data_IF_033546767281
#
_entry.id   IF_033546767281
#
_cell.length_a   1.000
_cell.length_b   1.000
_cell.length_c   1.000
_cell.angle_alpha   90.00
_cell.angle_beta   90.00
_cell.angle_gamma   90.00
#
_symmetry.space_group_name_H-M   'P 1'
#
loop_
_entity.id
_entity.type
_entity.pdbx_description
1 polymer ?
#
# COMPACT_ATOMS: atom_id res chain seq x y z
N UNK A 1 -22.80 15.88 4.09
CA UNK A 1 -21.92 14.94 3.22
C UNK A 1 -22.46 13.68 3.21
N UNK A 2 -22.91 13.40 2.41
CA UNK A 2 -23.55 11.68 1.74
C UNK A 2 -22.90 10.96 1.88
N UNK A 3 -23.30 9.99 3.08
CA UNK A 3 -22.39 8.67 2.85
C UNK A 3 -22.70 8.31 1.42
N UNK A 4 -22.19 7.82 0.20
CA UNK A 4 -21.94 8.06 -0.52
C UNK A 4 -22.51 6.00 -0.49
N UNK A 5 -23.24 5.37 -0.79
CA UNK A 5 -23.83 3.78 -0.37
C UNK A 5 -22.48 3.14 -1.31
N UNK A 6 -22.03 2.81 -0.39
CA UNK A 6 -20.90 1.90 -0.99
C UNK A 6 -21.40 0.55 -1.97
N UNK A 7 -21.94 0.63 -3.06
CA UNK A 7 -22.13 -0.64 -3.74
C UNK A 7 -21.03 -2.28 -3.84
N UNK A 8 -22.03 -2.53 -2.76
CA UNK A 8 -21.40 -3.97 -1.81
C UNK A 8 -21.01 -4.66 -3.05
N UNK A 9 -21.68 -4.77 -4.12
CA UNK A 9 -21.03 -5.64 -5.16
C UNK A 9 -20.09 -5.01 -6.19
N UNK A 10 -19.70 -3.63 -6.16
CA UNK A 10 -18.58 -3.23 -6.82
C UNK A 10 -17.32 -3.66 -5.48
N UNK A 11 -17.60 -3.59 -4.67
CA UNK A 11 -16.47 -4.22 -3.48
C UNK A 11 -16.18 -5.30 -3.69
N UNK A 12 -16.98 -6.13 -3.58
CA UNK A 12 -16.45 -7.72 -3.54
C UNK A 12 -16.17 -7.63 -5.61
N UNK A 13 -16.46 -7.31 -6.89
CA UNK A 13 -15.60 -7.45 -8.25
C UNK A 13 -14.16 -6.87 -8.04
N UNK A 14 -13.90 -5.75 -6.98
CA UNK A 14 -12.87 -5.57 -7.02
C UNK A 14 -11.61 -6.16 -6.40
N UNK A 15 -12.49 -6.96 -5.09
CA UNK A 15 -11.69 -7.91 -4.41
C UNK A 15 -11.38 -9.20 -5.05
N UNK A 16 -12.14 -9.58 -5.49
CA UNK A 16 -12.56 -10.97 -7.00
C UNK A 16 -11.24 -10.40 -7.49
N UNK A 17 -11.20 -9.55 -8.57
CA UNK A 17 -9.97 -9.77 -9.43
C UNK A 17 -8.50 -8.98 -8.26
N UNK A 18 -8.32 -8.29 -7.39
CA UNK A 18 -7.59 -8.73 -6.32
C UNK A 18 -6.54 -9.94 -5.49
N UNK A 19 -7.88 -10.70 -5.62
CA UNK A 19 -7.71 -12.19 -5.19
C UNK A 19 -6.81 -13.07 -6.08
N UNK A 20 -8.15 -12.87 -7.40
CA UNK A 20 -7.03 -13.77 -8.42
C UNK A 20 -5.74 -13.29 -8.60
N UNK A 21 -5.41 -11.80 -9.11
CA UNK A 21 -4.02 -11.24 -8.83
C UNK A 21 -3.16 -11.90 -8.12
N UNK A 22 -3.88 -12.10 -6.90
CA UNK A 22 -2.43 -12.10 -5.55
C UNK A 22 -2.26 -13.93 -5.64
N UNK A 23 -3.23 -14.42 -6.54
CA UNK A 23 -2.84 -15.79 -6.91
C UNK A 23 -1.94 -16.15 -8.07
N UNK A 24 -2.39 -15.63 -9.01
CA UNK A 24 -1.16 -15.79 -10.08
C UNK A 24 0.12 -15.01 -9.57
N UNK A 25 0.45 -13.80 -8.83
CA UNK A 25 1.95 -13.75 -8.25
C UNK A 25 1.88 -14.86 -7.50
N UNK A 26 1.55 -15.33 -6.22
CA UNK A 26 2.38 -16.30 -5.52
C UNK A 26 2.45 -17.54 -6.03
N UNK A 27 2.03 -17.74 -7.31
CA UNK A 27 2.34 -18.86 -7.99
C UNK A 27 3.40 -18.55 -8.49
N UNK A 28 4.13 -17.44 -9.42
CA UNK A 28 4.85 -17.53 -9.82
C UNK A 28 5.85 -17.22 -8.88
N UNK A 29 5.93 -16.51 -7.91
CA UNK A 29 6.95 -16.49 -6.93
C UNK A 29 7.10 -17.65 -6.07
N UNK A 30 6.27 -18.84 -6.10
CA UNK A 30 6.39 -20.33 -6.00
C UNK A 30 7.72 -20.87 -6.92
N UNK A 31 7.34 -20.35 -8.28
CA UNK A 31 8.44 -21.09 -9.06
C UNK A 31 9.42 -20.40 -9.17
N UNK A 32 9.68 -19.14 -9.02
CA UNK A 32 10.62 -18.23 -9.07
C UNK A 32 11.71 -18.96 -7.55
N UNK A 33 10.59 -18.97 -6.86
CA UNK A 33 11.84 -19.33 -5.18
C UNK A 33 12.13 -21.27 -5.73
N UNK A 34 11.99 -21.40 -5.95
CA UNK A 34 12.27 -23.28 -6.28
C UNK A 34 11.84 -24.24 -4.94
N UNK A 35 10.67 -23.54 -3.66
CA UNK A 35 10.60 -23.57 -2.72
C UNK A 35 9.20 -24.11 -2.33
N UNK A 36 8.65 -25.03 -3.10
CA UNK A 36 7.40 -25.29 -2.56
C UNK A 36 6.04 -25.09 -1.87
N UNK A 37 4.79 -25.57 -1.80
CA UNK A 37 4.09 -24.54 -0.58
C UNK A 37 4.56 -24.19 0.78
N UNK A 38 5.79 -24.46 1.12
CA UNK A 38 6.25 -24.70 2.59
C UNK A 38 6.08 -23.33 3.34
N UNK A 39 6.03 -22.20 2.38
CA UNK A 39 6.38 -20.64 3.05
C UNK A 39 4.51 -20.13 3.61
N UNK A 40 5.02 -20.17 4.80
CA UNK A 40 3.71 -19.77 5.96
C UNK A 40 3.05 -18.64 5.44
N UNK A 41 3.84 -17.43 4.64
CA UNK A 41 3.68 -16.64 4.17
C UNK A 41 2.47 -16.34 2.99
N UNK A 42 3.14 -17.42 1.85
CA UNK A 42 2.27 -17.64 0.79
C UNK A 42 1.29 -18.29 0.83
N UNK A 43 1.70 -19.76 2.01
CA UNK A 43 0.29 -20.62 1.98
C UNK A 43 -1.02 -19.32 2.48
N UNK A 44 -0.31 -18.47 3.44
CA UNK A 44 -1.67 -17.45 4.32
C UNK A 44 -2.13 -16.76 3.13
N UNK A 45 -1.53 -16.17 2.25
CA UNK A 45 -1.48 -15.40 1.30
C UNK A 45 -2.44 -15.73 0.63
N UNK A 46 -1.99 -17.14 -0.19
CA UNK A 46 -3.44 -17.76 -1.06
C UNK A 46 -4.28 -18.11 -0.23
N UNK A 47 -4.55 -18.31 0.74
CA UNK A 47 -5.83 -18.54 1.66
C UNK A 47 -6.46 -17.33 1.80
N UNK A 48 -5.85 -16.00 1.41
CA UNK A 48 -6.78 -14.49 1.75
C UNK A 48 -8.18 -14.46 0.77
N UNK A 49 -8.70 -14.18 1.91
CA UNK A 49 -10.04 -14.17 1.10
C UNK A 49 -10.96 -15.33 0.27
N UNK A 50 -10.84 -16.29 0.60
CA UNK A 50 -11.09 -17.81 -0.28
C UNK A 50 -12.79 -18.06 0.62
N UNK A 51 -12.85 -17.41 2.03
CA UNK A 51 -14.27 -17.51 2.50
C UNK A 51 -14.86 -16.15 2.50
N UNK A 52 -16.30 -16.21 2.14
CA UNK A 52 -16.98 -15.01 2.26
C UNK A 52 -18.14 -15.36 3.21
N UNK A 53 -18.53 -14.71 4.31
CA UNK A 53 -19.85 -15.15 4.96
C UNK A 53 -20.62 -13.76 4.65
N UNK A 54 -21.67 -13.60 3.90
CA UNK A 54 -22.38 -12.46 4.10
C UNK A 54 -23.84 -12.46 4.96
N UNK A 55 -23.74 -11.84 6.43
CA UNK A 55 -25.13 -11.89 7.39
C UNK A 55 -25.35 -10.19 7.53
N UNK A 56 -26.18 -10.38 8.68
CA UNK A 56 -26.88 -8.83 8.86
C UNK A 56 -25.72 -7.52 8.62
N UNK A 57 -24.63 -7.69 9.90
CA UNK A 57 -23.55 -6.97 9.87
C UNK A 57 -22.39 -6.74 8.52
N UNK A 58 -22.79 -7.00 7.49
CA UNK A 58 -22.45 -7.17 6.26
C UNK A 58 -21.59 -8.41 5.69
N UNK A 59 -20.65 -8.20 4.89
CA UNK A 59 -19.47 -8.97 4.04
C UNK A 59 -18.36 -9.17 4.75
N UNK A 60 -18.37 -10.52 5.79
CA UNK A 60 -16.81 -11.02 6.02
C UNK A 60 -16.21 -12.01 5.48
N UNK A 61 -15.26 -11.93 5.74
CA UNK A 61 -13.88 -12.91 5.60
C UNK A 61 -12.64 -12.81 6.31
N UNK A 62 -11.60 -13.75 6.19
CA UNK A 62 -10.52 -13.97 6.82
C UNK A 62 -9.14 -13.33 5.99
N UNK A 63 -8.48 -12.41 6.33
CA UNK A 63 -7.80 -11.88 5.64
C UNK A 63 -6.04 -12.04 6.13
N UNK A 64 -4.88 -12.19 5.24
CA UNK A 64 -3.84 -12.89 5.22
C UNK A 64 -3.15 -11.42 6.49
N UNK A 65 -3.69 -10.07 6.03
CA UNK A 65 -2.07 -9.35 6.63
C UNK A 65 -0.76 -9.11 5.38
N UNK A 66 -0.58 -9.92 4.71
CA UNK A 66 0.03 -10.29 3.98
C UNK A 66 0.56 -8.87 2.32
N UNK A 67 2.03 -8.52 2.84
CA UNK A 67 2.10 -7.46 1.70
C UNK A 67 2.22 -8.30 0.22
N UNK A 68 2.77 -9.50 0.18
CA UNK A 68 2.08 -9.94 -1.57
C UNK A 68 0.46 -9.72 -1.51
N UNK A 69 -0.23 -9.45 -0.53
CA UNK A 69 -1.94 -9.95 -1.02
C UNK A 69 -2.19 -8.38 -1.46
N UNK A 70 -2.36 -8.26 -2.67
CA UNK A 70 -3.58 -7.50 -3.15
C UNK A 70 -4.30 -6.80 -2.38
N UNK A 71 -5.82 -8.09 -2.04
CA UNK A 71 -6.89 -7.70 -1.06
C UNK A 71 -6.12 -6.41 -0.11
N UNK A 72 -5.44 -7.62 1.08
CA UNK A 72 -5.05 -6.25 2.09
C UNK A 72 -4.42 -5.55 1.56
N UNK A 73 -3.70 -5.44 0.88
CA UNK A 73 -3.12 -3.88 0.57
C UNK A 73 -4.24 -2.94 0.39
N UNK A 74 -5.25 -3.30 -0.55
CA UNK A 74 -6.13 -2.51 -0.80
C UNK A 74 -6.83 -2.04 0.74
N UNK A 75 -7.68 -2.67 1.20
CA UNK A 75 -7.97 -2.78 2.97
C UNK A 75 -6.55 -1.97 3.76
N UNK A 76 -5.61 -2.13 3.64
CA UNK A 76 -4.59 -1.31 4.66
C UNK A 76 -4.32 0.19 3.78
N UNK A 77 -4.52 0.58 3.04
CA UNK A 77 -4.26 1.82 2.37
C UNK A 77 -5.70 2.25 2.22
N UNK A 78 -6.72 2.03 2.54
CA UNK A 78 -8.14 2.40 2.59
C UNK A 78 -8.37 3.04 3.95
N UNK A 79 -7.94 1.81 5.08
CA UNK A 79 -8.08 2.05 6.24
C UNK A 79 -6.79 3.62 6.52
N UNK A 80 -5.45 3.41 5.91
CA UNK A 80 -4.69 4.93 6.34
C UNK A 80 -5.41 5.59 6.00
N UNK A 81 -5.85 5.80 4.56
CA UNK A 81 -6.69 6.98 4.03
C UNK A 81 -7.34 7.39 4.87
N UNK A 82 -8.16 6.90 5.27
CA UNK A 82 -9.91 6.84 6.88
C UNK A 82 -9.06 7.86 7.59
N UNK A 83 -7.69 7.27 7.49
CA UNK A 83 -7.11 7.50 9.23
C UNK A 83 -6.32 9.12 9.33
N UNK A 84 -5.92 9.16 7.95
CA UNK A 84 -5.16 10.65 7.73
C UNK A 84 -5.64 11.59 6.93
N UNK A 85 -6.62 11.37 5.88
CA UNK A 85 -7.39 12.39 5.15
C UNK A 85 -7.41 13.51 5.53
N UNK A 86 -8.13 13.46 6.87
CA UNK A 86 -8.80 14.88 7.13
C UNK A 86 -8.01 15.08 8.25
N UNK A 87 -6.73 14.61 8.76
CA UNK A 87 -5.88 15.05 9.76
C UNK A 87 -4.60 16.39 8.53
N UNK A 88 -4.50 15.72 7.64
CA UNK A 88 -3.46 16.24 6.29
C UNK A 88 -4.59 17.04 6.24
N UNK A 89 -5.55 17.08 5.12
CA UNK A 89 -6.86 18.38 5.10
C UNK A 89 -6.97 19.54 5.74
N UNK A 90 -6.66 19.15 7.53
CA UNK A 90 -6.84 20.48 8.17
C UNK A 90 -5.29 20.86 8.58
N UNK A 91 -4.03 20.74 8.20
CA UNK A 91 -2.52 21.37 8.25
C UNK A 91 -2.66 22.55 6.99
N UNK A 92 -2.06 23.74 6.87
CA UNK A 92 -2.10 24.52 6.11
C UNK A 92 -1.07 24.83 5.32
N UNK A 93 -1.05 25.09 3.97
CA UNK A 93 0.11 25.17 3.49
C UNK A 93 0.55 24.08 2.87
N UNK A 94 -0.11 22.92 2.53
CA UNK A 94 0.81 21.35 2.34
C UNK A 94 1.39 21.81 1.25
N UNK A 95 2.72 20.98 0.98
CA UNK A 95 3.78 20.39 0.51
C UNK A 95 4.15 19.56 0.22
N UNK A 96 4.41 18.40 -1.24
CA UNK A 96 4.83 17.40 -1.62
C UNK A 96 5.89 17.40 -1.96
N UNK A 97 6.66 16.39 -0.61
CA UNK A 97 8.19 16.26 -0.59
C UNK A 97 8.75 15.13 -0.77
N UNK A 98 9.34 15.18 -2.06
CA UNK A 98 10.25 13.84 -2.52
C UNK A 98 11.58 13.89 -1.79
N UNK A 99 12.09 12.78 -1.12
CA UNK A 99 13.53 12.36 -0.75
C UNK A 99 13.98 11.26 -1.60
N UNK A 100 15.05 11.61 -1.86
CA UNK A 100 15.75 10.12 -2.56
C UNK A 100 16.99 10.36 -1.88
N UNK A 101 17.65 8.65 -2.54
CA UNK A 101 19.15 8.41 -2.02
C UNK A 101 19.68 7.74 -3.42
N UNK A 102 21.08 7.91 -3.40
CA UNK A 102 21.62 6.96 -4.75
C UNK A 102 21.06 5.47 -4.87
N UNK A 103 20.41 4.80 -6.00
CA UNK A 103 19.57 3.54 -6.09
C UNK A 103 21.19 2.79 -5.52
N UNK A 104 20.12 1.85 -4.61
CA UNK A 104 21.12 1.06 -3.99
C UNK A 104 21.22 -0.09 -5.35
N UNK A 105 22.42 -1.49 -5.43
CA UNK A 105 21.99 -2.49 -5.65
C UNK A 105 21.23 -3.54 -4.63
N UNK A 106 20.82 -4.95 -5.32
CA UNK A 106 20.09 -5.85 -4.38
C UNK A 106 20.36 -6.05 -3.15
N UNK A 107 21.88 -6.45 -3.22
CA UNK A 107 22.38 -7.01 -1.57
C UNK A 107 22.11 -5.45 -0.80
N UNK A 108 22.41 -4.58 -0.90
CA UNK A 108 22.73 -3.04 -0.06
C UNK A 108 20.82 -2.61 -0.01
N UNK A 109 19.85 -2.64 -0.74
CA UNK A 109 18.66 -2.56 -0.31
C UNK A 109 18.04 -2.08 0.69
N UNK A 110 18.50 -3.27 1.57
CA UNK A 110 17.62 -3.48 3.22
C UNK A 110 18.49 -2.65 4.05
N UNK A 111 19.94 -2.86 3.37
CA UNK A 111 20.82 -1.42 4.66
C UNK A 111 20.40 -0.38 4.34
N UNK A 112 20.22 0.22 2.50
CA UNK A 112 19.95 1.54 2.70
C UNK A 112 18.54 2.10 3.03
N UNK A 113 17.67 1.12 3.24
CA UNK A 113 16.46 1.52 3.68
C UNK A 113 16.45 1.51 5.06
N UNK A 114 16.96 0.66 5.58
CA UNK A 114 17.95 0.99 7.65
C UNK A 114 18.25 2.33 7.48
N UNK A 115 19.45 2.46 6.62
CA UNK A 115 20.27 3.85 6.30
C UNK A 115 19.19 5.13 6.70
N UNK A 116 17.92 5.01 5.41
CA UNK A 116 16.77 6.56 5.11
C UNK A 116 16.47 6.46 6.82
N UNK A 117 15.82 5.33 7.19
CA UNK A 117 15.27 5.15 8.65
C UNK A 117 16.14 6.10 9.67
N UNK A 118 17.17 5.82 9.87
CA UNK A 118 18.44 6.32 10.65
C UNK A 118 18.76 8.00 10.64
N UNK A 119 18.42 8.04 9.00
CA UNK A 119 18.68 9.92 9.03
C UNK A 119 17.45 10.51 8.92
N UNK A 120 16.60 9.81 8.73
CA UNK A 120 15.24 10.79 9.16
C UNK A 120 14.61 10.97 10.35
N UNK A 121 15.31 9.95 11.01
CA UNK A 121 15.15 9.58 12.71
C UNK A 121 15.89 11.50 13.17
N UNK A 122 17.32 10.97 13.04
CA UNK A 122 18.34 12.21 13.32
C UNK A 122 17.99 13.21 12.79
N UNK A 123 17.75 13.86 11.58
CA UNK A 123 17.15 15.01 10.94
C UNK A 123 16.21 15.69 11.57
N UNK A 124 15.12 14.86 12.33
CA UNK A 124 13.57 15.29 12.73
C UNK A 124 14.20 15.84 13.82
N UNK A 125 15.11 15.07 14.54
CA UNK A 125 15.52 15.15 16.33
C UNK A 125 16.13 16.77 16.25
N UNK A 126 17.06 16.49 15.08
CA UNK A 126 17.99 18.18 14.92
C UNK A 126 17.18 19.25 14.48
N UNK A 127 15.89 19.33 13.85
CA UNK A 127 15.18 19.92 13.61
C UNK A 127 14.36 20.65 14.64
N UNK A 128 13.95 19.88 15.72
CA UNK A 128 13.32 19.82 16.59
C UNK A 128 14.00 20.73 17.69
N UNK A 129 15.07 20.66 18.04
CA UNK A 129 16.26 21.38 18.75
C UNK A 129 16.67 22.58 18.14
N UNK A 130 16.03 22.81 16.48
CA UNK A 130 15.87 24.29 15.75
C UNK A 130 14.67 24.69 15.90
N UNK A 131 13.93 24.73 16.62
CA UNK A 131 12.48 24.55 16.87
C UNK A 131 11.16 24.81 15.90
N UNK A 132 12.03 23.82 14.73
CA UNK A 132 11.23 23.49 13.48
C UNK A 132 10.41 22.41 13.31
N UNK A 133 9.11 22.79 13.96
CA UNK A 133 8.32 21.11 13.97
C UNK A 133 7.37 20.89 12.75
N UNK A 134 8.05 19.65 12.22
CA UNK A 134 7.44 19.23 11.47
C UNK A 134 5.80 18.66 11.33
N UNK A 135 5.15 18.76 10.42
CA UNK A 135 3.53 18.34 10.48
C UNK A 135 3.75 17.72 9.34
N UNK A 136 2.88 16.57 9.58
CA UNK A 136 2.56 15.62 8.09
C UNK A 136 2.64 13.83 8.31
N UNK A 137 2.59 13.59 7.15
CA UNK A 137 2.51 12.14 6.95
C UNK A 137 3.63 11.58 5.69
N UNK A 138 4.40 11.11 6.38
CA UNK A 138 5.74 10.17 5.03
C UNK A 138 5.74 9.11 5.02
N UNK A 139 5.56 8.31 3.64
CA UNK A 139 5.27 7.09 3.23
C UNK A 139 6.93 6.11 2.33
N UNK A 140 7.31 5.31 2.45
CA UNK A 140 8.39 4.72 2.28
C UNK A 140 7.93 4.04 0.60
N UNK A 141 8.43 4.22 -0.39
CA UNK A 141 8.15 3.82 -1.69
C UNK A 141 9.05 3.38 -2.37
N UNK A 142 9.57 2.14 -3.45
CA UNK A 142 10.40 1.65 -3.58
C UNK A 142 10.06 1.18 -5.10
N UNK A 143 10.69 1.63 -6.16
CA UNK A 143 10.39 1.00 -7.20
C UNK A 143 12.33 0.44 -7.95
N UNK A 144 11.50 -0.32 -8.94
CA UNK A 144 12.76 -1.20 -9.46
C UNK A 144 13.27 -0.55 -10.89
N UNK A 145 14.80 -0.42 -11.39
CA UNK A 145 15.02 -0.10 -12.60
C UNK A 145 15.43 -1.24 -13.39
N UNK A 146 15.08 -1.39 -14.03
CA UNK A 146 15.04 -3.45 -14.47
C UNK A 146 16.68 -2.60 -15.61
N UNK A 147 16.86 -1.34 -15.87
CA UNK A 147 17.85 -1.56 -17.25
C UNK A 147 19.17 -1.21 -16.51
N UNK A 148 19.22 -1.32 -15.37
CA UNK A 148 20.35 -0.72 -14.02
C UNK A 148 20.67 -1.81 -13.49
N UNK A 149 19.51 -2.52 -12.88
CA UNK A 149 19.33 -3.55 -12.38
C UNK A 149 19.90 -3.17 -10.52
N UNK A 150 19.31 -1.84 -10.60
CA UNK A 150 19.05 -1.45 -9.06
C UNK A 150 17.70 -0.57 -8.47
N UNK A 151 17.83 -0.95 -7.20
CA UNK A 151 15.99 -0.35 -6.83
C UNK A 151 16.50 1.32 -6.66
N UNK A 152 15.28 2.16 -6.47
CA UNK A 152 14.97 3.66 -5.89
C UNK A 152 14.24 3.73 -5.02
N UNK A 153 14.24 2.95 -3.46
CA UNK A 153 14.02 3.63 -2.42
C UNK A 153 13.96 5.40 -1.82
N UNK A 154 12.42 5.73 -2.05
CA UNK A 154 12.66 7.12 -1.64
C UNK A 154 11.72 7.08 -0.89
N UNK A 155 11.51 8.32 -0.47
CA UNK A 155 10.20 9.02 0.61
C UNK A 155 9.08 9.72 -0.17
N UNK A 156 8.13 9.99 0.00
CA UNK A 156 6.94 11.03 -0.66
C UNK A 156 6.15 11.06 1.01
N UNK A 157 6.18 12.43 1.32
CA UNK A 157 5.90 13.23 2.43
C UNK A 157 4.91 14.01 2.01
N UNK A 158 3.80 14.30 2.66
CA UNK A 158 3.33 15.58 2.97
C UNK A 158 3.63 16.62 4.15
N UNK A 159 4.11 17.73 3.84
CA UNK A 159 4.52 18.41 5.03
C UNK A 159 3.62 19.59 5.63
N UNK A 160 3.34 20.20 6.10
CA UNK A 160 2.68 21.49 6.35
C UNK A 160 3.64 23.22 6.44
N UNK A 161 3.74 23.82 5.56
CA UNK A 161 4.70 24.66 5.38
C UNK A 161 5.90 24.65 4.19
N UNK A 162 5.91 25.95 3.73
CA UNK A 162 6.90 25.75 3.08
C UNK A 162 8.50 25.76 3.79
N UNK A 163 8.18 26.26 4.36
CA UNK A 163 10.03 26.99 4.75
C UNK A 163 10.26 25.25 5.22
N UNK A 164 9.35 24.71 6.07
CA UNK A 164 9.45 23.41 7.24
C UNK A 164 9.93 22.34 5.99
N UNK A 165 9.28 22.44 4.85
CA UNK A 165 9.43 21.50 3.68
C UNK A 165 11.25 21.56 2.94
N UNK A 166 11.27 23.15 3.09
CA UNK A 166 12.54 23.26 2.48
C UNK A 166 14.05 22.87 3.74
N UNK A 167 13.29 23.29 4.65
CA UNK A 167 14.49 22.64 5.69
C UNK A 167 14.67 21.48 5.59
N UNK A 168 13.67 20.45 6.01
CA UNK A 168 14.00 18.98 5.35
C UNK A 168 14.70 18.09 4.41
N UNK A 169 14.63 19.30 2.99
CA UNK A 169 15.13 18.92 2.42
C UNK A 169 16.58 19.33 2.28
N UNK A 170 16.85 20.05 3.13
CA UNK A 170 18.20 20.64 3.36
C UNK A 170 18.71 19.41 4.28
N UNK A 171 18.10 19.40 5.69
CA UNK A 171 18.62 18.72 6.32
C UNK A 171 18.65 17.70 6.13
N UNK A 172 18.35 16.55 4.92
CA UNK A 172 18.12 15.38 4.35
C UNK A 172 19.21 15.46 3.78
N UNK A 173 20.06 16.10 3.16
CA UNK A 173 21.12 16.32 1.67
C UNK A 173 22.26 16.53 3.02
N UNK A 174 22.26 17.15 4.36
CA UNK A 174 23.38 17.52 5.77
C UNK A 174 23.84 15.39 6.33
N UNK A 175 22.37 15.20 6.57
CA UNK A 175 22.62 13.23 6.64
C UNK A 175 22.80 12.43 6.05
N UNK A 176 22.26 12.49 5.07
CA UNK A 176 22.39 11.41 3.61
C UNK A 176 23.44 11.90 2.67
N UNK A 177 24.63 11.59 3.19
CA UNK A 177 25.91 11.11 1.97
C UNK A 177 25.52 11.04 0.75
N UNK A 178 24.27 10.61 0.11
CA UNK A 178 24.26 9.47 -0.87
C UNK A 178 22.93 10.13 -1.63
N UNK A 179 22.56 11.32 -1.03
CA UNK A 179 21.37 12.23 -1.68
C UNK A 179 22.57 14.02 -2.39
N UNK A 180 21.24 13.49 -3.23
CA UNK A 180 22.01 14.93 -4.03
C UNK A 180 20.58 15.69 -4.28
N UNK A 181 20.87 17.41 -4.43
CA UNK A 181 19.93 18.34 -4.69
C UNK A 181 19.06 18.04 -5.98
N UNK A 182 19.79 17.69 -6.85
CA UNK A 182 19.05 17.57 -8.04
C UNK A 182 17.73 16.78 -8.24
N UNK A 183 17.75 15.49 -7.13
CA UNK A 183 17.19 14.27 -6.79
C UNK A 183 16.16 14.64 -6.14
N UNK A 184 16.06 15.60 -5.46
CA UNK A 184 15.04 16.52 -4.27
C UNK A 184 13.88 16.89 -4.77
N UNK A 185 12.83 17.26 -4.31
CA UNK A 185 11.58 17.69 -4.83
C UNK A 185 10.81 18.19 -3.76
N UNK A 186 10.20 19.19 -4.06
CA UNK A 186 9.22 20.00 -3.80
C UNK A 186 8.28 21.00 -3.92
N UNK A 187 6.89 20.41 -4.09
CA UNK A 187 6.15 20.93 -4.96
C UNK A 187 4.74 21.21 -3.86
N UNK A 188 3.98 22.02 -4.41
CA UNK A 188 2.55 23.06 -3.51
C UNK A 188 2.04 21.39 -3.74
N UNK A 189 1.29 20.96 -2.68
CA UNK A 189 0.19 19.87 -2.67
C UNK A 189 -0.91 20.05 -2.82
N UNK A 190 -1.63 19.42 -3.90
CA UNK A 190 -2.87 19.14 -4.67
C UNK A 190 -3.67 17.88 -3.75
N UNK A 191 -4.88 17.84 -4.22
CA UNK A 191 -5.56 16.56 -3.97
C UNK A 191 -5.24 15.14 -4.72
N UNK A 192 -4.76 15.86 -5.67
CA UNK A 192 -3.88 14.21 -6.90
C UNK A 192 -2.46 14.20 -5.87
N UNK A 193 -1.45 15.18 -5.30
CA UNK A 193 -0.08 14.91 -4.54
C UNK A 193 -0.68 13.79 -3.10
N UNK A 194 -2.49 14.07 -2.26
CA UNK A 194 -2.97 13.54 -1.45
C UNK A 194 -3.18 11.86 -1.69
N UNK A 195 -3.75 12.04 -2.85
CA UNK A 195 -3.96 10.40 -3.44
C UNK A 195 -2.53 9.39 -3.88
N UNK A 196 -2.01 10.13 -4.50
CA UNK A 196 -0.17 9.68 -4.70
C UNK A 196 0.64 9.36 -3.08
N UNK A 197 0.09 9.94 -2.32
CA UNK A 197 0.90 9.59 -1.33
C UNK A 197 0.46 8.17 -0.68
N UNK A 198 -0.87 8.07 -0.90
CA UNK A 198 -1.48 6.51 -0.27
C UNK A 198 -2.20 5.49 -1.55
N UNK A 199 -1.13 5.40 -2.63
CA UNK A 199 -0.95 4.54 -3.97
C UNK A 199 0.13 3.61 -2.67
N UNK A 200 -0.08 2.89 -3.84
CA UNK A 200 1.18 1.22 -3.43
C UNK A 200 2.45 1.77 -2.76
N UNK A 201 3.44 1.11 -2.16
CA UNK A 201 4.81 1.44 -1.97
C UNK A 201 5.42 0.76 -2.84
N UNK A 202 4.92 0.01 -3.68
CA UNK A 202 6.17 -0.13 -4.87
C UNK A 202 5.24 -0.02 -6.54
N UNK A 203 5.93 0.08 -6.99
CA UNK A 203 5.32 0.53 -8.80
C UNK A 203 6.16 -0.44 -9.21
N UNK A 204 5.92 -1.23 -10.03
CA UNK A 204 6.71 -2.16 -11.27
C UNK A 204 6.22 -1.93 -12.57
N UNK A 205 6.73 -1.04 -13.37
CA UNK A 205 6.05 -1.08 -14.57
C UNK A 205 7.50 -1.98 -15.42
N UNK A 206 6.17 -2.66 -16.30
CA UNK A 206 7.24 -3.52 -17.05
C UNK A 206 6.95 -3.44 -18.38
N UNK A 207 7.46 -3.03 -18.94
CA UNK A 207 7.57 -2.15 -20.19
C UNK A 207 7.89 -3.40 -21.68
N UNK A 208 8.39 -4.74 -21.34
CA UNK A 208 8.28 -5.59 -22.11
C UNK A 208 8.16 -7.01 -21.63
N UNK A 209 7.74 -7.90 -22.41
CA UNK A 209 7.38 -9.30 -22.14
C UNK A 209 9.09 -10.28 -21.22
N UNK A 210 9.47 -9.86 -22.17
CA UNK A 210 11.16 -10.44 -21.04
C UNK A 210 10.58 -10.07 -19.45
N UNK A 211 10.50 -9.11 -19.07
CA UNK A 211 10.20 -8.74 -18.06
C UNK A 211 9.43 -9.06 -16.48
N UNK A 212 8.74 -10.01 -17.25
CA UNK A 212 7.62 -10.59 -15.42
C UNK A 212 8.25 -11.39 -14.85
N UNK A 213 9.34 -12.21 -14.99
CA UNK A 213 10.22 -12.93 -14.34
C UNK A 213 10.89 -12.22 -13.26
N UNK A 214 11.55 -11.33 -14.24
CA UNK A 214 12.59 -10.08 -13.55
C UNK A 214 11.72 -8.92 -11.74
N UNK A 215 10.57 -8.61 -12.90
CA UNK A 215 9.71 -7.83 -12.33
C UNK A 215 9.13 -8.79 -11.03
N UNK A 216 8.74 -9.96 -11.00
CA UNK A 216 8.20 -10.69 -9.71
C UNK A 216 9.70 -10.80 -8.69
N UNK A 217 10.46 -11.58 -9.18
CA UNK A 217 12.38 -11.46 -7.95
C UNK A 217 12.22 -10.00 -7.55
N UNK A 218 12.60 -9.13 -8.45
CA UNK A 218 12.73 -7.59 -7.85
C UNK A 218 11.22 -7.24 -6.44
N UNK A 219 10.42 -7.79 -6.82
CA UNK A 219 9.21 -7.53 -6.06
C UNK A 219 9.46 -8.47 -4.72
N UNK A 220 9.96 -9.46 -4.96
CA UNK A 220 9.75 -10.42 -3.88
C UNK A 220 11.21 -9.94 -2.68
N UNK A 221 12.00 -9.18 -3.67
CA UNK A 221 13.06 -8.89 -2.58
C UNK A 221 12.95 -7.79 -2.18
N UNK A 222 12.08 -6.35 -2.55
CA UNK A 222 11.74 -5.20 -1.95
C UNK A 222 10.69 -5.51 -1.11
N UNK A 223 10.16 -6.45 -1.05
CA UNK A 223 9.12 -7.12 0.18
C UNK A 223 9.58 -7.48 1.10
N UNK A 224 11.11 -8.67 1.03
CA UNK A 224 11.90 -9.12 2.05
C UNK A 224 12.28 -8.25 2.87
N UNK A 225 12.67 -6.77 1.82
CA UNK A 225 13.60 -5.89 2.79
C UNK A 225 12.99 -4.93 3.36
N UNK A 226 11.96 -5.26 3.12
CA UNK A 226 10.90 -4.24 3.84
C UNK A 226 9.86 -4.79 5.47
N UNK A 227 10.37 -6.29 5.38
CA UNK A 227 9.76 -7.14 6.43
C UNK A 227 10.19 -6.22 7.98
N UNK A 228 8.95 -6.17 8.10
CA UNK A 228 9.31 -5.35 9.56
C UNK A 228 9.20 -3.72 9.88
N UNK A 229 9.36 -3.49 8.78
CA UNK A 229 9.86 -1.66 8.05
C UNK A 229 8.29 -1.26 8.15
N UNK A 230 7.98 -0.05 8.93
CA UNK A 230 6.69 1.03 8.64
C UNK A 230 6.94 1.76 7.43
N UNK A 231 6.04 1.49 6.01
CA UNK A 231 6.03 2.18 5.33
C UNK A 231 5.16 3.45 5.30
N UNK A 232 4.08 3.59 5.98
CA UNK A 232 3.47 5.20 6.36
C UNK A 232 3.74 5.39 8.26
N UNK A 233 4.42 6.79 7.88
CA UNK A 233 4.77 7.10 9.63
C UNK A 233 4.14 8.67 9.65
N UNK A 234 3.48 8.78 10.53
CA UNK A 234 3.14 9.93 10.65
C UNK A 234 4.10 11.04 11.41
N UNK A 235 4.74 12.46 11.08
CA UNK A 235 5.40 12.73 11.17
C UNK A 235 4.53 14.60 12.57
N UNK A 236 4.70 14.30 13.64
CA UNK A 236 3.50 15.57 13.98
C UNK A 236 2.22 15.43 14.45
N UNK A 237 1.82 14.48 13.90
CA UNK A 237 0.51 14.62 13.64
C UNK A 237 -0.38 12.99 14.04
N UNK A 238 -1.87 13.26 14.53
CA UNK A 238 -2.29 12.10 15.05
C UNK A 238 -3.25 11.47 14.10
N UNK A 239 -3.64 9.94 13.91
CA UNK A 239 -4.69 9.54 13.30
C UNK A 239 -5.43 9.44 14.10
N UNK A 240 -7.31 9.71 12.73
CA UNK A 240 -8.11 9.49 13.77
C UNK A 240 -8.15 8.05 14.27
N UNK A 241 -8.95 7.83 15.03
CA UNK A 241 -9.92 6.31 15.40
C UNK A 241 -10.87 5.98 14.17
N UNK A 242 -10.64 4.97 13.65
CA UNK A 242 -11.58 4.85 12.79
C UNK A 242 -13.13 4.27 13.35
N UNK A 243 -14.32 5.10 12.92
CA UNK A 243 -15.61 5.21 13.63
C UNK A 243 -15.77 3.45 14.13
N UNK A 244 -16.03 3.35 15.46
CA UNK A 244 -16.84 2.09 15.68
C UNK A 244 -17.85 1.81 15.22
N UNK A 245 -17.80 1.33 13.95
CA UNK A 245 -19.17 0.50 13.34
C UNK A 245 -20.63 0.86 14.45
N UNK A 246 -21.37 1.41 14.28
CA UNK A 246 -22.26 1.11 15.38
C UNK A 246 -23.00 0.07 14.83
N UNK A 247 -23.06 -0.87 14.96
CA UNK A 247 -24.40 -2.07 14.55
C UNK A 247 -25.86 -1.56 15.13
N UNK A 248 -25.96 -1.35 14.70
CA UNK A 248 -27.81 -1.43 14.53
C UNK A 248 -28.26 -2.08 14.15
N UNK A 249 -28.71 -2.82 15.38
CA UNK A 249 -29.05 -4.54 15.38
C UNK A 249 -30.67 -4.33 14.45
N UNK A 250 -30.33 -4.56 13.77
CA UNK A 250 -31.23 -5.16 12.58
C UNK A 250 -32.18 -6.06 12.96
N UNK A 251 -33.67 -6.35 13.31
CA UNK A 251 -34.07 -7.02 14.18
C UNK A 251 -34.99 -8.57 13.80
N UNK A 252 -34.67 -8.32 12.15
CA UNK A 252 -34.63 -9.59 11.35
C UNK A 252 -33.66 -10.50 11.55
N UNK A 253 -33.79 -11.84 11.28
CA UNK A 253 -33.13 -13.00 11.98
C UNK A 253 -32.89 -13.48 9.96
N UNK A 254 -31.64 -12.76 9.48
CA UNK A 254 -31.20 -12.80 8.26
C UNK A 254 -30.03 -14.51 8.37
N UNK A 255 -30.38 -15.72 7.76
CA UNK A 255 -29.18 -16.58 7.53
C UNK A 255 -27.87 -16.03 6.71
N UNK A 256 -27.14 -16.33 7.49
CA UNK A 256 -26.12 -16.32 6.83
C UNK A 256 -25.62 -16.84 5.71
N UNK A 257 -25.33 -16.01 4.46
CA UNK A 257 -24.74 -17.03 3.27
C UNK A 257 -23.15 -17.14 3.12
N UNK A 258 -22.97 -18.39 2.62
CA UNK A 258 -21.41 -18.60 2.86
C UNK A 258 -20.73 -19.25 1.31
N UNK A 259 -19.88 -18.49 0.92
CA UNK A 259 -19.40 -19.13 -0.21
C UNK A 259 -18.11 -18.80 -0.26
N UNK A 260 -17.16 -19.96 -1.20
CA UNK A 260 -16.31 -20.73 -1.13
C UNK A 260 -15.51 -19.84 -2.41
N UNK A 261 -14.38 -19.46 -3.00
CA UNK A 261 -13.18 -19.10 -3.41
C UNK A 261 -13.30 -20.29 -4.44
N UNK A 262 -13.07 -20.30 -5.97
CA UNK A 262 -13.18 -21.17 -6.67
C UNK A 262 -12.52 -20.66 -8.18
N UNK A 263 -11.04 -20.77 -8.86
CA UNK A 263 -11.01 -19.93 -9.79
C UNK A 263 -11.18 -18.60 -9.84
N UNK A 264 -11.69 -17.80 -10.50
CA UNK A 264 -11.96 -16.03 -10.25
C UNK A 264 -13.43 -15.71 -9.66
N UNK A 265 -14.40 -16.46 -8.93
CA UNK A 265 -15.32 -16.13 -8.22
C UNK A 265 -15.19 -16.58 -7.00
N UNK A 266 -16.91 -16.56 -6.03
CA UNK A 266 -17.68 -17.21 -5.32
C UNK A 266 -18.47 -17.92 -5.25
N UNK A 267 -18.39 -19.24 -4.58
CA UNK A 267 -19.66 -20.19 -5.15
C UNK A 267 -20.22 -20.22 -3.62
N UNK A 268 -21.13 -20.71 -3.79
CA UNK A 268 -22.12 -20.85 -2.51
C UNK A 268 -22.13 -22.97 -2.71
N UNK A 269 -22.96 -23.61 -2.23
CA UNK A 269 -23.01 -24.68 -1.71
C UNK A 269 -23.31 -25.83 -3.15
N UNK A 270 -24.29 -24.52 -3.56
CA UNK A 270 -25.08 -25.09 -5.18
C UNK A 270 -24.55 -25.40 -6.40
N UNK A 271 -23.15 -24.24 -6.01
CA UNK A 271 -22.29 -23.90 -6.99
C UNK A 271 -22.80 -22.80 -7.92
N UNK A 272 -23.71 -22.10 -7.30
CA UNK A 272 -24.11 -20.74 -7.90
C UNK A 272 -22.95 -19.33 -7.12
N UNK A 273 -22.52 -18.73 -8.75
CA UNK A 273 -21.78 -17.54 -8.33
C UNK A 273 -21.99 -16.77 -7.73
N UNK A 274 -21.70 -16.08 -6.59
CA UNK A 274 -21.82 -14.92 -5.82
C UNK A 274 -21.66 -13.66 -6.93
N UNK A 275 -20.93 -13.43 -7.96
CA UNK A 275 -20.92 -12.29 -9.05
C UNK A 275 -21.68 -13.02 -10.54
N UNK A 276 -22.37 -12.83 -10.54
CA UNK A 276 -23.36 -12.85 -11.67
C UNK A 276 -22.77 -12.17 -12.51
N UNK A 277 -22.77 -12.84 -13.48
CA UNK A 277 -22.09 -12.15 -15.22
C UNK A 277 -20.64 -11.24 -15.15
N UNK A 278 -19.70 -11.58 -13.89
CA UNK A 278 -18.26 -10.94 -13.78
C UNK A 278 -17.18 -11.70 -14.25
N UNK A 279 -16.62 -11.04 -14.77
CA UNK A 279 -15.28 -11.53 -15.61
C UNK A 279 -14.29 -10.73 -14.80
N UNK A 280 -12.72 -11.21 -14.41
CA UNK A 280 -11.16 -10.84 -14.45
C UNK A 280 -11.53 -9.47 -15.08
N UNK A 281 -10.93 -8.35 -14.93
CA UNK A 281 -10.96 -7.35 -15.54
C UNK A 281 -9.14 -6.91 -15.42
N UNK A 282 -8.90 -6.95 -14.60
CA UNK A 282 -7.39 -6.73 -14.44
C UNK A 282 -6.31 -8.30 -14.81
N UNK A 283 -5.55 -8.21 -15.79
CA UNK A 283 -5.04 -9.27 -16.70
C UNK A 283 -3.50 -9.33 -15.88
N UNK A 284 -3.09 -8.01 -15.68
CA UNK A 284 -1.66 -7.73 -15.32
C UNK A 284 -1.70 -7.45 -13.59
N UNK A 285 -0.49 -8.07 -13.11
CA UNK A 285 -0.38 -7.35 -11.66
C UNK A 285 0.38 -6.39 -11.89
N UNK A 286 -0.38 -5.06 -11.61
CA UNK A 286 0.16 -3.68 -11.03
C UNK A 286 -0.38 -3.13 -9.81
N UNK A 287 0.63 -3.25 -9.41
CA UNK A 287 0.49 -2.00 -7.74
C UNK A 287 0.13 -0.56 -8.26
N UNK A 288 -0.13 -0.34 -9.19
CA UNK A 288 -0.14 1.44 -9.42
C UNK A 288 -1.17 1.84 -9.45
N UNK A 289 -2.82 1.64 -9.93
CA UNK A 289 -3.24 2.22 -10.42
C UNK A 289 -5.07 2.39 -9.73
N UNK A 290 -5.22 1.74 -9.11
CA UNK A 290 -6.69 1.73 -8.56
C UNK A 290 -7.09 2.14 -7.20
N UNK A 291 -6.83 3.19 -6.55
CA UNK A 291 -7.00 3.37 -5.28
C UNK A 291 -8.54 3.94 -5.60
N UNK A 292 -9.65 2.82 -4.94
CA UNK A 292 -11.11 2.96 -5.71
C UNK A 292 -11.43 3.19 -3.27
N UNK A 293 -12.09 4.43 -3.65
CA UNK A 293 -12.81 5.06 -2.77
C UNK A 293 -13.45 4.08 -1.64
N UNK A 294 -14.41 3.16 -3.12
CA UNK A 294 -15.49 2.21 -2.40
C UNK A 294 -14.82 0.98 -1.82
N UNK A 295 -13.54 1.04 -1.48
CA UNK A 295 -12.97 -0.27 -0.24
C UNK A 295 -12.94 0.33 1.34
N UNK A 296 -13.35 1.32 1.33
CA UNK A 296 -13.27 2.23 2.82
C UNK A 296 -14.59 1.33 3.62
#
# INVERSE_FOLDING_TARGET
MENADLDPYKVLKNRANAKYLTQELLLALIEIRNQGLADKGINRALGCGTFIKIDQDGIKSRFCGNRFCLVCNRIRTAQLYSMYEAPLKALPDLHFVTLTIKNPKKDKLKSAIQGMYKDFSLLKDALRKQKIKLKGLRKLEITYNDLENTYHPHYHLIISGQNEAENLVESWLDYNETAVLVAQNIKKADEKALKELFKYFTKLKSNNSYSEKITISALNHIINSIVRVRIFQPVGIKALKPPKKQLEKAQESFEPLFYDWDRDNWYDATGSPLLVNFRIYEKTYSFSDNFDKSIV
#
